data_IF_015436716175
#
_entry.id   IF_015436716175
#
_cell.length_a   1.000
_cell.length_b   1.000
_cell.length_c   1.000
_cell.angle_alpha   90.00
_cell.angle_beta   90.00
_cell.angle_gamma   90.00
#
_symmetry.space_group_name_H-M   'P 1'
#
loop_
_entity.id
_entity.type
_entity.pdbx_description
1 polymer ?
#
# COMPACT_ATOMS: atom_id res chain seq x y z
N UNK A 1 38.46 15.17 93.22
CA UNK A 1 38.20 15.08 91.65
C UNK A 1 37.73 13.19 90.93
N UNK A 2 36.72 13.11 91.50
CA UNK A 2 36.33 11.61 91.09
C UNK A 2 35.27 11.35 90.87
N UNK A 3 34.28 12.88 91.12
CA UNK A 3 32.98 12.28 90.74
C UNK A 3 32.13 13.32 89.34
N UNK A 4 33.24 13.78 88.86
CA UNK A 4 33.02 14.22 87.25
C UNK A 4 33.50 13.62 85.88
N UNK A 5 34.46 12.40 86.59
CA UNK A 5 34.36 11.53 85.04
C UNK A 5 33.32 10.53 85.23
N UNK A 6 32.73 9.83 85.80
CA UNK A 6 31.75 9.08 85.71
C UNK A 6 30.75 9.29 85.40
N UNK A 7 30.42 10.10 85.04
CA UNK A 7 28.71 11.06 84.24
C UNK A 7 29.63 11.09 82.49
N UNK A 8 30.33 11.31 82.40
CA UNK A 8 30.65 11.64 81.28
C UNK A 8 31.18 10.09 80.13
N UNK A 9 31.44 9.15 81.27
CA UNK A 9 31.43 7.68 81.22
C UNK A 9 30.32 7.22 80.05
N UNK A 10 29.30 7.30 81.09
CA UNK A 10 27.96 6.99 81.03
C UNK A 10 26.40 7.37 79.87
N UNK A 11 26.48 8.39 79.63
CA UNK A 11 26.50 9.38 78.34
C UNK A 11 26.84 8.95 77.02
N UNK A 12 28.55 8.98 76.89
CA UNK A 12 29.39 8.36 75.73
C UNK A 12 28.59 7.12 75.68
N UNK A 13 28.58 6.16 76.65
CA UNK A 13 28.01 5.15 75.88
C UNK A 13 26.74 4.64 75.68
N UNK A 14 25.80 5.31 75.92
CA UNK A 14 24.34 5.33 75.51
C UNK A 14 24.45 5.89 74.74
N UNK A 15 24.97 6.58 73.34
CA UNK A 15 25.01 7.39 72.76
C UNK A 15 25.53 6.14 71.72
N UNK A 16 26.57 5.94 71.66
CA UNK A 16 27.44 4.80 71.14
C UNK A 16 26.47 3.35 71.30
N UNK A 17 25.29 3.10 71.67
CA UNK A 17 24.48 1.88 71.82
C UNK A 17 23.46 2.23 71.19
N UNK A 18 23.25 3.47 71.18
CA UNK A 18 21.40 4.43 70.35
C UNK A 18 22.56 4.35 68.36
N UNK A 19 23.63 4.58 68.79
CA UNK A 19 24.44 4.87 67.03
C UNK A 19 24.46 3.64 66.77
N UNK A 20 24.97 1.94 67.42
CA UNK A 20 24.61 0.74 66.92
C UNK A 20 23.79 0.53 66.90
N UNK A 21 22.17 0.38 67.02
CA UNK A 21 21.03 0.20 66.72
C UNK A 21 20.13 0.96 65.56
N UNK A 22 21.04 2.25 64.88
CA UNK A 22 20.83 2.35 63.48
C UNK A 22 21.21 2.31 62.58
N UNK A 23 21.60 0.74 62.25
CA UNK A 23 22.64 0.14 61.16
C UNK A 23 21.45 -1.40 60.96
N UNK A 24 20.41 -1.79 61.47
CA UNK A 24 19.82 -2.30 61.03
C UNK A 24 18.81 -1.66 59.94
N UNK A 25 20.32 -1.41 58.46
CA UNK A 25 20.37 -1.07 57.36
C UNK A 25 18.74 -1.89 57.45
N UNK A 26 17.70 -0.95 56.80
CA UNK A 26 15.97 -1.44 55.99
C UNK A 26 17.25 -2.31 54.74
N UNK A 27 17.32 -3.66 54.83
CA UNK A 27 16.67 -4.18 53.55
C UNK A 27 16.06 -3.51 52.99
N UNK A 28 16.12 -2.45 52.39
CA UNK A 28 15.04 -2.11 51.05
C UNK A 28 14.76 -3.15 50.08
N UNK A 29 13.79 -4.11 50.18
CA UNK A 29 13.69 -5.06 49.53
C UNK A 29 13.15 -3.61 48.06
N UNK A 30 14.18 -3.80 47.20
CA UNK A 30 14.09 -3.29 46.08
C UNK A 30 12.91 -3.65 45.49
N UNK A 31 11.67 -2.92 45.24
CA UNK A 31 10.78 -2.34 44.77
C UNK A 31 10.98 -2.29 43.56
N UNK A 32 11.97 -3.55 42.72
CA UNK A 32 12.03 -3.47 41.31
C UNK A 32 11.23 -2.95 40.86
N UNK A 33 11.39 -1.42 40.01
CA UNK A 33 10.18 -0.91 39.63
C UNK A 33 9.52 -1.30 38.36
N UNK A 34 8.49 -1.68 38.88
CA UNK A 34 7.56 -2.07 37.69
C UNK A 34 7.30 -1.03 36.99
N UNK A 35 6.85 -1.33 35.59
CA UNK A 35 6.71 0.02 34.44
C UNK A 35 4.99 -0.94 34.10
N UNK A 36 3.90 0.06 33.72
CA UNK A 36 3.18 -0.31 33.23
C UNK A 36 2.16 0.75 32.30
N UNK A 37 1.33 0.46 31.50
CA UNK A 37 0.72 1.26 30.61
C UNK A 37 -0.97 0.79 30.12
N UNK A 38 -2.01 1.16 29.79
CA UNK A 38 -2.82 0.78 29.30
C UNK A 38 -3.32 1.44 28.14
N UNK A 39 -3.52 0.16 27.23
CA UNK A 39 -4.57 0.91 26.06
C UNK A 39 -5.57 0.56 25.39
N UNK A 40 -6.69 1.46 25.42
CA UNK A 40 -8.38 0.60 24.69
C UNK A 40 -8.29 1.25 23.71
N UNK A 41 -9.63 0.35 22.99
CA UNK A 41 -9.96 0.73 21.93
C UNK A 41 -11.14 0.39 21.92
N UNK A 42 -12.65 0.19 20.66
CA UNK A 42 -13.89 0.00 21.07
C UNK A 42 -14.02 -1.38 21.31
N UNK A 43 -13.47 -2.10 21.06
CA UNK A 43 -13.75 -4.06 21.32
C UNK A 43 -12.67 -4.67 22.33
N UNK A 44 -11.14 -4.04 22.24
CA UNK A 44 -10.35 -4.69 23.49
C UNK A 44 -9.43 -3.78 24.32
N UNK A 45 -9.26 -3.77 25.29
CA UNK A 45 -8.44 -3.14 26.30
C UNK A 45 -7.37 -4.26 26.57
N UNK A 46 -5.73 -3.08 26.82
CA UNK A 46 -4.68 -4.64 26.94
C UNK A 46 -3.52 -3.43 28.16
N UNK A 47 -3.81 -3.91 28.89
CA UNK A 47 -2.48 -3.60 29.97
C UNK A 47 -1.86 -4.35 29.75
N UNK A 48 -0.32 -3.53 30.16
CA UNK A 48 0.76 -4.77 30.29
C UNK A 48 1.79 -4.04 31.96
N UNK A 49 2.15 -4.81 32.72
CA UNK A 49 3.42 -4.71 33.57
C UNK A 49 4.37 -5.55 33.81
N UNK A 50 5.75 -4.23 32.94
CA UNK A 50 6.64 -4.75 32.85
C UNK A 50 7.62 -4.89 34.29
N UNK A 51 8.14 -6.20 34.39
CA UNK A 51 9.17 -6.15 35.67
C UNK A 51 10.61 -6.32 35.05
N UNK A 52 11.34 -5.69 35.13
CA UNK A 52 13.03 -5.49 34.83
C UNK A 52 13.79 -6.48 35.65
N UNK A 53 13.59 -6.82 37.41
CA UNK A 53 14.08 -7.97 37.64
C UNK A 53 13.86 -8.82 37.32
N UNK A 54 12.26 -9.16 37.33
CA UNK A 54 12.34 -10.67 36.42
C UNK A 54 12.48 -11.21 35.27
N UNK A 55 12.58 -10.26 34.30
CA UNK A 55 12.69 -9.59 33.05
C UNK A 55 11.44 -10.47 32.03
N UNK A 56 10.24 -10.15 33.08
CA UNK A 56 8.54 -10.70 32.59
C UNK A 56 7.73 -9.18 32.19
N UNK A 57 6.52 -9.98 31.17
CA UNK A 57 5.69 -8.88 31.39
C UNK A 57 4.32 -9.65 31.69
N UNK A 58 3.60 -9.21 32.77
CA UNK A 58 2.39 -9.08 33.03
C UNK A 58 1.27 -8.79 32.19
N UNK A 59 0.13 -9.39 31.47
CA UNK A 59 -0.40 -8.96 30.68
C UNK A 59 -2.00 -9.63 30.86
N UNK A 60 -2.93 -8.13 30.77
CA UNK A 60 -4.45 -8.53 30.69
C UNK A 60 -4.78 -8.11 29.82
N UNK A 61 -5.83 -8.83 28.95
CA UNK A 61 -6.70 -8.38 27.62
C UNK A 61 -7.93 -8.27 28.57
N UNK A 62 -8.98 -7.57 28.12
CA UNK A 62 -10.35 -7.40 28.32
C UNK A 62 -11.06 -6.96 27.31
N UNK A 63 -12.39 -7.54 27.52
CA UNK A 63 -13.46 -7.37 26.33
C UNK A 63 -14.94 -6.90 26.88
N UNK A 64 -15.62 -5.89 26.71
CA UNK A 64 -17.19 -5.97 27.11
C UNK A 64 -18.12 -6.93 26.27
N UNK A 65 -18.78 -7.50 27.42
CA UNK A 65 -19.58 -8.80 27.23
C UNK A 65 -19.18 -9.99 27.47
N UNK A 66 -19.47 -11.02 27.61
CA UNK A 66 -19.11 -12.35 28.17
C UNK A 66 -19.88 -13.62 27.96
N UNK A 67 -19.47 -14.73 28.35
CA UNK A 67 -20.15 -16.21 27.52
C UNK A 67 -19.69 -16.58 26.72
N UNK A 68 -20.12 -17.66 25.91
CA UNK A 68 -20.55 -17.70 25.06
C UNK A 68 -22.10 -17.80 23.67
N UNK A 69 -21.81 -18.06 22.22
CA UNK A 69 -20.67 -17.05 21.55
C UNK A 69 -20.29 -15.25 21.87
N UNK A 70 -18.98 -15.43 21.95
CA UNK A 70 -18.62 -14.07 22.08
C UNK A 70 -17.49 -14.07 20.97
N UNK A 71 -17.00 -15.33 20.24
CA UNK A 71 -16.08 -14.73 19.08
C UNK A 71 -14.56 -14.89 19.65
N UNK A 72 -13.66 -14.68 19.08
CA UNK A 72 -11.92 -14.42 19.62
C UNK A 72 -11.87 -13.15 19.12
N UNK A 73 -10.69 -13.00 20.50
CA UNK A 73 -10.00 -11.35 20.91
C UNK A 73 -8.67 -12.14 20.52
N UNK A 74 -7.23 -11.28 20.72
CA UNK A 74 -6.19 -11.03 20.12
C UNK A 74 -5.42 -10.41 20.36
N UNK A 75 -4.39 -10.53 21.06
CA UNK A 75 -3.36 -9.70 21.41
C UNK A 75 -1.91 -9.92 21.00
N UNK A 76 -0.75 -9.37 20.28
CA UNK A 76 0.02 -9.93 19.73
C UNK A 76 1.55 -8.42 19.86
N UNK A 77 2.58 -9.26 20.40
CA UNK A 77 3.29 -8.69 20.24
C UNK A 77 3.94 -7.89 18.84
N UNK A 78 4.76 -6.51 18.72
CA UNK A 78 5.39 -6.13 17.70
C UNK A 78 4.70 -5.42 17.00
N UNK A 79 4.94 -4.65 15.71
CA UNK A 79 3.91 -4.01 15.02
C UNK A 79 3.06 -4.60 13.38
N UNK A 80 3.08 -5.91 13.56
CA UNK A 80 2.75 -6.55 12.20
C UNK A 80 2.51 -8.21 12.86
N UNK A 81 1.35 -8.93 11.85
CA UNK A 81 1.36 -10.48 12.02
C UNK A 81 2.52 -11.24 11.64
N UNK A 82 3.18 -10.55 11.15
CA UNK A 82 4.45 -11.84 10.70
C UNK A 82 5.79 -11.51 11.87
N UNK A 83 5.95 -12.74 12.21
CA UNK A 83 7.08 -13.22 13.52
C UNK A 83 6.17 -12.55 15.18
N UNK A 84 4.78 -11.88 15.01
CA UNK A 84 3.94 -11.66 16.17
C UNK A 84 4.12 -13.19 17.22
N UNK A 85 4.39 -12.88 17.92
CA UNK A 85 3.51 -13.80 19.24
C UNK A 85 2.48 -13.28 19.87
N UNK A 86 1.44 -14.43 20.03
CA UNK A 86 0.24 -13.76 20.22
C UNK A 86 -0.17 -14.99 21.48
N UNK A 87 -1.28 -14.01 21.73
CA UNK A 87 -2.16 -14.77 22.72
C UNK A 87 -3.84 -14.45 22.28
N UNK A 88 -4.27 -15.28 22.11
CA UNK A 88 -6.00 -15.88 21.74
C UNK A 88 -6.58 -15.92 22.79
N UNK A 89 -7.75 -15.45 22.58
CA UNK A 89 -8.35 -16.05 24.14
C UNK A 89 -9.62 -15.65 23.37
N UNK A 90 -10.81 -16.98 23.99
CA UNK A 90 -12.02 -17.23 23.54
C UNK A 90 -12.59 -17.71 24.93
N UNK A 91 -14.21 -17.64 24.48
CA UNK A 91 -15.10 -18.15 25.98
C UNK A 91 -15.29 -19.43 25.10
N UNK A 92 -15.34 -20.88 25.55
CA UNK A 92 -15.70 -22.40 25.08
C UNK A 92 -17.40 -22.16 25.31
N UNK A 93 -18.35 -23.20 24.53
CA UNK A 93 -19.34 -23.30 25.10
C UNK A 93 -19.87 -24.07 26.51
N UNK A 94 -19.23 -24.03 27.27
CA UNK A 94 -19.11 -24.79 28.30
C UNK A 94 -19.04 -23.37 29.52
N UNK A 95 -18.55 -21.95 28.59
CA UNK A 95 -18.13 -20.98 29.77
C UNK A 95 -17.47 -20.74 30.20
N UNK A 96 -16.36 -21.59 29.87
CA UNK A 96 -14.84 -21.47 30.15
C UNK A 96 -13.88 -20.59 29.61
N UNK A 97 -13.14 -19.92 29.65
CA UNK A 97 -11.79 -18.65 29.13
C UNK A 97 -11.09 -19.75 28.77
N UNK A 98 -10.80 -19.64 27.46
CA UNK A 98 -9.76 -20.48 26.79
C UNK A 98 -8.62 -19.07 26.34
N UNK A 99 -7.35 -19.53 26.41
CA UNK A 99 -6.24 -19.08 26.40
C UNK A 99 -5.63 -19.73 24.83
N UNK A 100 -4.77 -19.55 24.13
CA UNK A 100 -4.02 -20.12 23.37
C UNK A 100 -2.65 -19.40 22.96
N UNK A 101 -1.49 -19.89 23.11
CA UNK A 101 -0.54 -18.77 22.45
C UNK A 101 -0.13 -18.93 21.02
N UNK A 102 0.03 -18.27 20.15
CA UNK A 102 0.45 -18.54 19.01
C UNK A 102 1.21 -17.71 18.38
N UNK A 103 2.50 -18.44 17.18
CA UNK A 103 2.91 -17.50 16.52
C UNK A 103 2.67 -17.42 15.29
N UNK A 104 2.73 -15.98 14.53
CA UNK A 104 2.04 -15.87 13.07
C UNK A 104 3.24 -15.88 12.27
N UNK A 105 4.04 -16.85 10.91
CA UNK A 105 4.59 -16.70 10.17
C UNK A 105 3.84 -15.78 8.92
N UNK A 106 4.15 -14.61 8.52
CA UNK A 106 3.95 -13.98 7.91
C UNK A 106 2.09 -13.69 8.38
N UNK A 107 1.06 -13.28 7.01
CA UNK A 107 -0.23 -12.50 7.43
C UNK A 107 -1.27 -13.86 6.82
N UNK A 108 -0.66 -15.12 7.52
CA UNK A 108 -1.23 -16.43 7.69
C UNK A 108 -1.91 -16.92 9.01
N UNK A 109 -2.89 -17.73 8.84
CA UNK A 109 -3.23 -18.49 10.07
C UNK A 109 -2.57 -18.57 11.18
N UNK A 110 -1.91 -17.91 12.23
CA UNK A 110 -1.55 -18.10 13.76
C UNK A 110 -0.86 -19.38 14.28
N UNK A 111 -0.10 -20.48 14.24
CA UNK A 111 0.39 -21.61 14.46
C UNK A 111 0.56 -21.85 16.24
N UNK A 112 -0.37 -22.80 16.63
CA UNK A 112 0.73 -23.49 17.90
C UNK A 112 1.77 -23.70 18.38
N UNK A 113 2.76 -24.11 17.12
CA UNK A 113 4.01 -24.44 17.15
C UNK A 113 4.63 -22.57 16.94
N UNK A 114 4.98 -22.35 18.73
CA UNK A 114 5.66 -21.40 19.57
C UNK A 114 7.04 -21.07 18.82
N UNK A 115 7.53 -20.00 18.57
CA UNK A 115 8.85 -19.75 18.49
C UNK A 115 9.20 -19.07 19.62
N UNK A 116 8.62 -18.19 19.98
CA UNK A 116 8.91 -17.36 21.29
C UNK A 116 8.60 -18.13 22.52
N UNK A 117 9.47 -17.63 23.68
CA UNK A 117 9.29 -18.58 25.28
C UNK A 117 7.10 -18.35 25.64
N UNK A 118 7.66 -19.67 25.91
CA UNK A 118 6.33 -19.82 26.53
C UNK A 118 5.28 -19.38 27.38
N UNK A 119 4.08 -18.38 27.35
CA UNK A 119 3.88 -17.59 28.47
C UNK A 119 3.24 -18.69 29.18
N UNK A 120 3.11 -17.90 30.46
CA UNK A 120 2.27 -18.46 31.82
C UNK A 120 1.01 -18.44 31.52
N UNK A 121 0.09 -19.13 31.99
CA UNK A 121 -1.78 -18.34 32.07
C UNK A 121 -1.89 -18.27 33.30
N UNK A 122 -2.95 -17.29 33.37
CA UNK A 122 -3.20 -17.01 34.86
C UNK A 122 -4.69 -17.21 35.23
N UNK A 123 -5.04 -18.19 35.37
CA UNK A 123 -6.23 -18.62 35.08
C UNK A 123 -7.43 -18.19 36.70
N UNK A 124 -6.71 -18.35 37.58
CA UNK A 124 -7.15 -16.82 38.48
C UNK A 124 -7.46 -15.79 38.53
N UNK A 125 -6.80 -15.09 37.25
CA UNK A 125 -7.11 -13.59 36.99
C UNK A 125 -7.88 -13.77 35.83
N UNK A 126 -8.21 -14.89 34.86
CA UNK A 126 -8.96 -14.73 33.40
C UNK A 126 -10.53 -15.23 34.25
N UNK A 127 -11.44 -14.67 33.67
CA UNK A 127 -13.23 -14.74 34.46
C UNK A 127 -13.68 -14.39 32.99
N UNK A 128 -14.78 -14.95 32.94
CA UNK A 128 -15.78 -14.40 31.68
C UNK A 128 -17.19 -14.09 32.44
N UNK A 129 -17.95 -13.29 32.64
CA UNK A 129 -19.35 -12.97 32.76
C UNK A 129 -20.48 -11.92 32.46
N UNK A 130 -21.40 -11.55 32.17
CA UNK A 130 -22.43 -10.99 31.76
C UNK A 130 -22.02 -9.53 31.39
N UNK A 131 -21.02 -8.89 31.93
CA UNK A 131 -20.20 -7.63 32.50
C UNK A 131 -18.88 -7.62 31.25
N UNK A 132 -18.26 -8.76 31.17
CA UNK A 132 -16.93 -8.70 30.49
C UNK A 132 -16.36 -10.27 30.64
N UNK A 133 -15.47 -10.43 30.20
CA UNK A 133 -14.29 -11.06 29.68
C UNK A 133 -13.06 -10.74 30.48
N UNK A 134 -11.94 -11.18 30.93
CA UNK A 134 -10.83 -10.72 31.14
C UNK A 134 -9.79 -12.30 31.17
N UNK A 135 -8.91 -12.19 30.21
CA UNK A 135 -7.25 -13.04 29.71
C UNK A 135 -6.23 -12.44 30.56
N UNK A 136 -5.85 -13.40 31.34
CA UNK A 136 -4.54 -12.69 32.08
C UNK A 136 -3.61 -13.81 32.04
N UNK A 137 -2.09 -13.44 31.41
CA UNK A 137 -1.19 -14.33 31.34
C UNK A 137 -0.27 -13.57 31.36
N UNK A 138 1.40 -14.32 31.68
CA UNK A 138 2.58 -13.79 31.49
C UNK A 138 3.29 -14.24 30.70
N UNK A 139 4.18 -13.27 30.02
CA UNK A 139 5.56 -13.73 29.07
C UNK A 139 6.96 -13.64 29.98
N UNK A 140 7.90 -14.44 30.22
CA UNK A 140 9.48 -14.64 30.29
C UNK A 140 9.91 -13.66 28.68
N UNK A 141 10.67 -12.26 29.29
CA UNK A 141 11.32 -12.14 28.26
C UNK A 141 12.81 -12.50 27.75
N UNK A 142 13.44 -12.74 26.62
CA UNK A 142 14.55 -13.35 26.32
C UNK A 142 16.01 -12.79 26.74
N UNK A 143 17.12 -13.10 27.08
CA UNK A 143 18.03 -12.35 27.58
C UNK A 143 18.38 -11.41 26.49
N UNK A 144 18.25 -11.69 25.36
CA UNK A 144 18.54 -11.21 24.19
C UNK A 144 17.47 -9.82 23.59
N UNK A 145 16.78 -9.84 24.54
CA UNK A 145 15.58 -8.67 24.12
C UNK A 145 15.71 -7.75 24.99
N UNK A 146 15.48 -6.57 23.82
CA UNK A 146 15.59 -5.02 25.13
C UNK A 146 14.78 -4.87 26.00
N UNK A 147 14.93 -4.04 26.47
CA UNK A 147 13.70 -3.48 27.78
C UNK A 147 12.55 -2.65 26.95
N UNK A 148 11.67 -2.95 27.08
CA UNK A 148 10.16 -1.91 26.20
C UNK A 148 10.81 -0.70 26.40
N UNK A 149 10.38 0.08 25.75
CA UNK A 149 10.39 1.81 25.57
C UNK A 149 8.72 2.11 25.78
N UNK A 150 9.14 3.90 25.57
CA UNK A 150 7.62 4.61 25.64
C UNK A 150 6.87 4.20 24.38
N UNK A 151 7.22 3.49 23.64
CA UNK A 151 6.73 3.21 22.81
C UNK A 151 6.46 1.62 22.26
N UNK A 152 6.15 0.82 23.20
CA UNK A 152 6.09 -0.83 22.32
C UNK A 152 5.11 -0.97 22.08
N UNK A 153 5.20 -1.34 20.92
CA UNK A 153 4.52 -2.00 19.87
C UNK A 153 3.68 -3.39 19.94
N UNK A 154 2.02 -3.44 19.99
CA UNK A 154 1.63 -4.39 19.85
C UNK A 154 0.22 -4.01 18.64
N UNK A 155 -0.29 -5.39 18.69
CA UNK A 155 -1.83 -5.97 17.30
C UNK A 155 -2.46 -6.32 18.25
N UNK A 156 -3.56 -5.77 17.51
CA UNK A 156 -5.12 -6.80 18.34
C UNK A 156 -5.73 -7.53 17.48
N UNK A 157 -6.87 -7.96 17.46
CA UNK A 157 -7.67 -8.94 16.12
C UNK A 157 -8.31 -9.33 16.74
N UNK A 158 -9.76 -9.71 16.61
CA UNK A 158 -10.88 -9.83 16.83
C UNK A 158 -11.69 -10.40 15.50
N UNK A 159 -12.53 -11.86 16.26
CA UNK A 159 -14.11 -12.44 15.40
C UNK A 159 -15.36 -12.70 16.45
N UNK A 160 -16.26 -11.62 16.22
CA UNK A 160 -17.02 -11.96 17.24
C UNK A 160 -18.15 -13.22 16.30
N UNK A 161 -17.81 -13.43 15.30
CA UNK A 161 -18.81 -14.24 14.40
C UNK A 161 -18.10 -15.67 14.35
N UNK A 162 -16.91 -15.93 15.14
CA UNK A 162 -16.53 -17.35 14.64
C UNK A 162 -16.02 -17.66 16.45
N UNK A 163 -16.68 -18.35 17.58
CA UNK A 163 -16.36 -19.02 18.56
C UNK A 163 -15.66 -20.16 18.28
N UNK A 164 -14.33 -20.48 18.55
CA UNK A 164 -13.67 -21.61 18.61
C UNK A 164 -14.18 -22.72 19.76
N UNK A 165 -14.00 -23.73 19.24
CA UNK A 165 -13.57 -25.09 20.33
C UNK A 165 -13.19 -24.75 21.34
N UNK A 166 -13.21 -25.81 22.59
CA UNK A 166 -12.90 -25.73 23.82
C UNK A 166 -10.89 -25.83 23.77
N UNK A 167 -10.37 -26.63 22.51
CA UNK A 167 -8.89 -26.97 22.45
C UNK A 167 -8.49 -25.49 21.84
N UNK A 168 -7.29 -25.59 22.71
CA UNK A 168 -6.15 -24.24 22.27
C UNK A 168 -5.65 -24.48 21.48
N UNK A 169 -5.41 -25.39 20.52
CA UNK A 169 -5.21 -25.70 19.01
C UNK A 169 -6.45 -25.75 18.22
N UNK A 170 -7.32 -25.02 18.77
CA UNK A 170 -8.94 -24.80 17.76
C UNK A 170 -8.39 -24.19 16.40
N UNK A 171 -9.15 -24.37 15.41
CA UNK A 171 -9.50 -23.35 13.72
C UNK A 171 -9.78 -22.29 14.77
N UNK A 172 -8.98 -21.18 13.69
CA UNK A 172 -9.85 -20.16 14.11
C UNK A 172 -10.05 -19.54 12.89
N UNK A 173 -10.74 -18.63 12.59
CA UNK A 173 -11.48 -17.97 11.41
C UNK A 173 -10.78 -16.59 11.63
N UNK A 174 -10.48 -15.94 10.44
CA UNK A 174 -9.20 -14.56 10.32
C UNK A 174 -10.28 -13.26 10.85
N UNK A 175 -9.80 -12.60 11.42
CA UNK A 175 -10.53 -11.79 11.98
C UNK A 175 -11.02 -10.71 11.46
N UNK A 176 -11.63 -9.58 11.99
CA UNK A 176 -13.33 -9.07 11.31
C UNK A 176 -12.89 -7.86 11.46
N UNK A 177 -12.52 -7.42 12.61
CA UNK A 177 -11.66 -5.77 12.93
C UNK A 177 -10.21 -6.34 13.75
N UNK A 178 -9.26 -5.55 13.10
CA UNK A 178 -8.03 -5.43 13.81
C UNK A 178 -7.57 -4.58 13.76
N UNK A 179 -6.04 -4.15 14.57
CA UNK A 179 -5.18 -3.11 13.74
C UNK A 179 -3.91 -3.19 14.90
N UNK A 180 -3.58 -1.70 15.32
CA UNK A 180 -1.78 -1.94 16.36
C UNK A 180 -2.59 -0.90 17.42
N UNK A 181 -1.31 -1.21 18.75
CA UNK A 181 -1.95 -0.74 20.03
C UNK A 181 -0.45 0.15 20.27
N UNK A 182 -0.31 0.95 21.21
CA UNK A 182 1.31 1.31 21.74
C UNK A 182 1.11 1.49 23.43
N UNK A 183 2.12 0.86 23.87
CA UNK A 183 2.01 1.04 25.40
C UNK A 183 3.31 1.49 25.81
N UNK A 184 3.35 2.91 26.30
CA UNK A 184 4.38 3.18 27.24
C UNK A 184 4.83 2.81 28.48
N UNK A 185 6.13 1.50 28.19
CA UNK A 185 6.36 0.87 29.33
C UNK A 185 7.34 1.40 30.17
N UNK A 186 7.56 2.52 30.16
CA UNK A 186 8.61 3.20 31.10
C UNK A 186 7.95 4.28 32.18
N UNK A 187 6.72 4.19 31.98
CA UNK A 187 5.97 4.97 33.11
C UNK A 187 5.16 3.90 34.44
N UNK A 188 5.95 4.44 35.58
CA UNK A 188 6.46 3.70 37.11
C UNK A 188 4.83 2.89 36.86
N UNK A 189 4.64 1.98 37.28
CA UNK A 189 3.75 0.97 38.17
C UNK A 189 2.88 1.85 39.49
N UNK A 190 1.91 2.13 39.31
CA UNK A 190 1.44 2.95 41.04
C UNK A 190 0.41 2.11 41.09
N UNK A 191 0.21 1.68 42.20
CA UNK A 191 -0.71 0.05 43.42
C UNK A 191 -1.85 0.90 43.49
N UNK A 192 -2.45 2.06 43.13
CA UNK A 192 -3.19 3.26 43.54
C UNK A 192 -4.54 2.53 42.24
N UNK A 193 -4.62 1.35 41.63
CA UNK A 193 -5.79 1.05 40.79
C UNK A 193 -6.67 -0.19 41.42
N UNK A 194 -5.66 -0.50 42.62
CA UNK A 194 -6.41 -2.39 43.27
C UNK A 194 -6.76 -1.94 44.83
N UNK A 195 -7.17 -0.97 45.58
CA UNK A 195 -8.06 -1.10 46.61
C UNK A 195 -8.97 0.03 46.99
N UNK A 196 -10.24 -0.31 46.87
CA UNK A 196 -11.16 0.47 47.67
C UNK A 196 -12.03 -0.70 48.63
N UNK A 197 -11.26 -0.61 49.69
CA UNK A 197 -11.63 -1.25 51.18
C UNK A 197 -13.03 -0.68 50.95
N UNK A 198 -14.11 -1.73 50.94
CA UNK A 198 -15.47 -1.18 50.99
C UNK A 198 -16.19 -2.79 51.45
N UNK A 199 -16.16 -2.19 52.78
CA UNK A 199 -17.29 -3.34 53.93
C UNK A 199 -18.48 -3.85 52.83
N UNK A 200 -18.58 -4.91 52.54
CA UNK A 200 -19.99 -5.44 52.30
C UNK A 200 -21.29 -5.03 52.55
N UNK A 201 -21.93 -4.42 51.96
CA UNK A 201 -23.69 -4.57 52.47
C UNK A 201 -23.94 -4.57 50.92
N UNK A 202 -24.97 -5.28 50.15
CA UNK A 202 -24.95 -5.45 49.07
C UNK A 202 -25.74 -3.82 48.30
N UNK A 203 -25.64 -3.51 47.08
CA UNK A 203 -26.58 -3.24 45.92
C UNK A 203 -25.44 -3.75 44.67
N UNK A 204 -25.86 -4.12 43.70
CA UNK A 204 -25.74 -4.55 42.14
C UNK A 204 -25.50 -2.94 41.50
N UNK A 205 -24.36 -2.57 41.40
CA UNK A 205 -23.70 -1.62 40.94
C UNK A 205 -23.06 -2.31 39.88
N UNK A 206 -22.63 -1.75 37.96
CA UNK A 206 -22.40 -2.12 37.42
C UNK A 206 -21.10 -1.50 37.46
N UNK A 207 -19.51 -2.43 36.62
CA UNK A 207 -18.12 -2.15 37.05
C UNK A 207 -17.86 -1.32 36.01
N UNK A 208 -18.27 0.04 36.03
CA UNK A 208 -17.29 0.68 35.01
C UNK A 208 -15.93 0.70 35.61
N UNK A 209 -15.07 0.56 34.09
CA UNK A 209 -13.75 0.58 34.19
C UNK A 209 -13.19 2.21 34.97
N UNK A 210 -11.95 2.13 35.57
CA UNK A 210 -11.64 3.49 36.19
C UNK A 210 -10.98 4.00 35.10
N UNK A 211 -12.14 5.36 34.98
CA UNK A 211 -10.84 6.33 34.00
C UNK A 211 -10.32 6.71 34.54
N UNK A 212 -9.13 6.91 34.88
CA UNK A 212 -8.34 7.68 35.18
C UNK A 212 -8.03 9.31 34.50
N UNK A 213 -8.63 10.27 35.39
CA UNK A 213 -8.72 11.69 34.43
C UNK A 213 -7.27 12.22 34.14
N UNK A 214 -6.67 11.85 32.96
CA UNK A 214 -6.22 12.60 32.35
C UNK A 214 -6.33 13.38 31.11
N UNK A 215 -6.16 14.36 31.05
CA UNK A 215 -6.73 15.77 30.91
C UNK A 215 -7.03 14.58 28.78
N UNK A 216 -8.10 15.06 28.52
CA UNK A 216 -8.99 14.84 27.73
C UNK A 216 -8.87 15.68 26.09
N UNK A 217 -7.44 15.58 25.78
CA UNK A 217 -6.97 16.45 24.73
C UNK A 217 -6.45 15.45 23.63
N UNK A 218 -5.75 14.69 24.33
CA UNK A 218 -4.53 13.96 23.98
C UNK A 218 -4.70 12.41 22.84
N UNK A 219 -6.32 12.01 23.40
CA UNK A 219 -6.75 10.32 22.89
C UNK A 219 -6.94 10.59 21.45
N UNK A 220 -6.61 11.47 20.10
CA UNK A 220 -6.68 11.13 19.28
C UNK A 220 -6.03 11.70 18.20
N UNK A 221 -4.26 11.30 18.53
CA UNK A 221 -3.63 11.19 17.85
C UNK A 221 -2.63 9.97 17.57
N UNK A 222 -3.61 9.12 16.96
CA UNK A 222 -2.70 7.84 16.84
C UNK A 222 -1.59 8.30 16.05
N UNK A 223 -0.40 7.82 17.12
CA UNK A 223 1.40 8.59 16.64
C UNK A 223 1.09 8.03 15.09
N UNK A 224 1.52 8.85 13.94
CA UNK A 224 1.55 7.78 12.33
C UNK A 224 3.00 7.85 12.41
N UNK A 225 3.40 6.75 12.91
CA UNK A 225 5.36 6.27 12.77
C UNK A 225 5.73 5.94 11.71
N UNK A 226 6.05 6.16 11.35
CA UNK A 226 7.32 6.44 9.60
C UNK A 226 8.20 5.16 9.91
N UNK A 227 7.44 4.18 9.80
CA UNK A 227 8.38 2.37 10.31
C UNK A 227 8.95 2.52 8.76
N UNK A 228 9.41 1.34 8.24
CA UNK A 228 9.89 0.86 7.02
C UNK A 228 8.65 0.80 6.29
N UNK A 229 7.77 -0.37 7.25
CA UNK A 229 6.31 -0.74 6.51
C UNK A 229 5.52 0.61 5.83
N UNK A 230 5.19 1.34 6.45
CA UNK A 230 4.81 2.78 6.25
C UNK A 230 5.14 3.47 4.93
N UNK A 231 6.75 3.70 5.23
CA UNK A 231 7.04 3.72 4.12
C UNK A 231 7.42 3.42 2.95
N UNK A 232 7.01 1.46 2.42
CA UNK A 232 6.96 1.15 1.60
C UNK A 232 5.49 1.40 0.99
N UNK A 233 4.46 1.24 1.37
CA UNK A 233 2.95 1.62 1.22
C UNK A 233 2.67 3.15 0.48
N UNK A 234 3.51 4.03 1.76
CA UNK A 234 3.65 5.37 0.79
C UNK A 234 4.39 5.52 -0.66
N UNK A 235 5.33 4.59 -0.36
CA UNK A 235 6.24 4.91 -1.58
C UNK A 235 5.45 4.07 -2.66
N UNK A 236 4.75 2.86 -2.63
CA UNK A 236 3.48 2.15 -3.79
C UNK A 236 2.49 3.08 -4.11
N UNK A 237 1.63 3.64 -2.43
CA UNK A 237 0.85 4.54 -3.38
C UNK A 237 1.15 6.38 -4.23
N UNK A 238 2.20 6.64 -3.51
CA UNK A 238 2.88 7.85 -5.07
C UNK A 238 3.17 7.00 -6.18
N UNK A 239 3.77 5.72 -6.07
CA UNK A 239 3.85 5.26 -7.47
C UNK A 239 2.87 5.17 -8.54
N UNK A 240 1.89 4.69 -7.62
CA UNK A 240 0.65 4.40 -8.40
C UNK A 240 -0.24 5.98 -8.65
N UNK A 241 -0.67 6.80 -8.00
CA UNK A 241 -0.99 7.84 -8.36
C UNK A 241 -0.40 8.62 -9.43
N UNK A 242 1.75 8.67 -9.58
CA UNK A 242 2.02 9.33 -10.59
C UNK A 242 1.56 8.22 -11.97
N UNK A 243 1.49 7.15 -11.96
CA UNK A 243 1.42 6.27 -12.86
C UNK A 243 -0.20 6.68 -13.42
N UNK A 244 -1.17 6.30 -12.75
CA UNK A 244 -2.63 6.14 -12.93
C UNK A 244 -3.39 7.17 -13.19
N UNK A 245 -3.03 8.62 -12.70
CA UNK A 245 -3.69 9.93 -12.48
C UNK A 245 -2.59 11.14 -13.28
N UNK A 246 -1.62 10.87 -13.42
CA UNK A 246 -0.82 11.48 -14.80
C UNK A 246 -0.46 11.31 -15.64
N UNK A 247 -0.13 10.11 -15.58
CA UNK A 247 1.07 9.46 -17.06
C UNK A 247 0.47 8.53 -17.61
N UNK A 248 -0.71 7.94 -17.42
CA UNK A 248 -1.80 6.92 -17.80
C UNK A 248 -2.81 7.99 -19.06
N UNK A 249 -3.18 8.76 -18.33
CA UNK A 249 -4.01 10.06 -18.67
C UNK A 249 -3.28 10.97 -19.43
N UNK A 250 -1.89 11.09 -19.51
CA UNK A 250 -1.53 12.06 -20.32
C UNK A 250 -1.04 11.29 -21.42
N UNK A 251 -1.02 10.05 -21.85
CA UNK A 251 -0.57 9.11 -22.55
C UNK A 251 -1.56 9.27 -23.52
N UNK A 252 -3.02 8.97 -23.28
CA UNK A 252 -4.45 8.97 -23.89
C UNK A 252 -4.53 9.88 -24.38
N UNK A 253 -4.37 11.28 -23.11
CA UNK A 253 -5.14 12.35 -23.97
C UNK A 253 -3.71 12.93 -25.05
N UNK A 254 -2.99 12.86 -25.34
CA UNK A 254 -1.48 12.86 -26.29
C UNK A 254 -2.32 12.00 -27.37
N UNK A 255 -2.60 10.55 -27.38
CA UNK A 255 -3.21 9.81 -28.25
C UNK A 255 -4.58 10.72 -28.98
N UNK A 256 -5.39 11.05 -28.37
CA UNK A 256 -6.32 11.55 -28.66
C UNK A 256 -5.80 12.84 -29.37
N UNK A 257 -5.33 13.97 -28.82
CA UNK A 257 -4.99 15.17 -29.32
C UNK A 257 -3.77 15.48 -30.50
N UNK A 258 -3.05 14.36 -30.40
CA UNK A 258 -2.24 14.34 -31.20
C UNK A 258 -2.32 13.95 -32.45
N UNK A 259 -3.40 13.03 -32.59
CA UNK A 259 -3.88 12.66 -34.01
C UNK A 259 -3.79 13.61 -34.98
N UNK A 260 -4.60 14.67 -34.14
CA UNK A 260 -4.71 16.07 -35.10
C UNK A 260 -3.59 17.08 -35.55
N UNK A 261 -3.11 17.37 -34.24
CA UNK A 261 -2.08 18.70 -33.59
C UNK A 261 -0.67 18.00 -34.16
N UNK A 262 -0.64 16.74 -33.80
CA UNK A 262 1.30 16.63 -34.11
C UNK A 262 1.11 14.85 -33.67
N UNK A 263 2.97 14.40 -34.47
CA UNK A 263 3.55 13.04 -33.97
C UNK A 263 2.92 12.38 -32.54
N UNK A 264 1.67 11.95 -32.64
CA UNK A 264 1.41 11.53 -31.13
C UNK A 264 1.71 9.81 -30.50
N UNK A 265 2.19 9.26 -31.95
CA UNK A 265 2.66 7.67 -31.41
C UNK A 265 4.25 7.51 -30.61
N UNK A 266 5.06 8.11 -31.22
CA UNK A 266 6.07 8.07 -30.47
C UNK A 266 6.05 8.29 -28.80
N UNK A 267 5.20 9.73 -28.92
CA UNK A 267 5.24 10.24 -27.03
C UNK A 267 4.29 8.94 -26.44
N UNK A 268 3.13 8.58 -27.03
CA UNK A 268 2.11 7.82 -26.43
C UNK A 268 3.27 6.39 -25.77
N UNK A 269 3.26 5.88 -26.86
CA UNK A 269 4.28 4.64 -26.53
C UNK A 269 5.31 5.02 -25.33
N UNK A 270 6.32 6.12 -25.51
CA UNK A 270 7.32 6.03 -24.36
C UNK A 270 6.65 6.95 -22.72
N UNK A 271 5.20 7.31 -22.79
CA UNK A 271 4.87 7.16 -21.39
C UNK A 271 4.27 6.59 -20.88
N UNK A 272 3.76 5.86 -21.98
CA UNK A 272 2.79 4.13 -21.52
C UNK A 272 4.00 3.38 -20.88
N UNK A 273 5.18 3.32 -21.30
CA UNK A 273 6.00 2.28 -20.96
C UNK A 273 6.79 2.96 -19.76
N UNK A 274 7.07 4.46 -19.68
CA UNK A 274 7.53 4.79 -18.06
C UNK A 274 6.44 4.71 -17.28
N UNK A 275 4.34 4.95 -17.45
CA UNK A 275 3.74 4.08 -16.88
C UNK A 275 3.62 2.80 -16.36
N UNK A 276 4.44 1.87 -17.30
CA UNK A 276 4.11 0.33 -16.93
C UNK A 276 5.31 0.50 -16.20
N UNK A 277 6.74 1.19 -16.19
CA UNK A 277 7.33 0.83 -14.47
C UNK A 277 7.54 1.27 -13.62
N UNK A 278 6.91 2.56 -13.52
CA UNK A 278 6.28 2.82 -12.63
C UNK A 278 5.65 1.98 -11.67
N UNK A 279 4.05 1.28 -12.70
CA UNK A 279 3.47 0.47 -11.60
C UNK A 279 3.98 -0.92 -11.53
N UNK A 280 5.45 -1.16 -12.49
CA UNK A 280 5.77 -2.34 -11.93
C UNK A 280 6.53 -2.09 -10.49
N UNK A 281 7.28 -1.01 -10.34
CA UNK A 281 7.97 -0.77 -9.20
C UNK A 281 7.44 -0.72 -7.47
N UNK A 282 6.07 0.15 -8.11
CA UNK A 282 4.68 -0.04 -7.12
C UNK A 282 4.47 -1.26 -6.80
N UNK A 283 4.28 -2.46 -7.64
CA UNK A 283 3.39 -3.42 -7.15
C UNK A 283 4.63 -3.92 -6.70
N UNK A 284 6.03 -3.94 -7.05
CA UNK A 284 6.88 -4.87 -6.21
C UNK A 284 7.28 -4.20 -5.04
N UNK A 285 6.98 -2.83 -4.57
CA UNK A 285 7.25 -2.55 -3.49
C UNK A 285 6.11 -3.13 -2.38
N UNK A 286 4.74 -3.64 -2.80
CA UNK A 286 3.70 -3.58 -1.92
C UNK A 286 3.64 -5.31 -1.88
N UNK A 287 4.40 -6.14 -2.99
CA UNK A 287 4.96 -7.53 -2.62
C UNK A 287 5.59 -7.79 -1.52
N UNK A 288 6.66 -6.70 -1.27
CA UNK A 288 8.22 -6.87 -1.18
C UNK A 288 7.54 -6.31 1.22
N UNK A 289 6.21 -5.71 1.00
CA UNK A 289 5.83 -5.08 2.54
C UNK A 289 4.81 -6.00 2.96
N UNK A 290 4.52 -7.09 1.76
CA UNK A 290 3.56 -8.15 2.45
C UNK A 290 4.22 -9.13 3.10
N UNK A 291 5.42 -9.53 1.94
CA UNK A 291 6.67 -10.61 2.75
C UNK A 291 5.97 -11.70 2.73
N UNK A 292 6.37 -12.62 3.57
CA UNK A 292 5.78 -14.25 3.47
C UNK A 292 4.06 -14.44 3.57
N UNK A 293 3.92 -13.47 3.89
CA UNK A 293 2.22 -13.52 3.79
C UNK A 293 1.12 -13.91 3.00
N UNK A 294 0.22 -14.01 3.13
CA UNK A 294 -1.30 -14.09 1.64
C UNK A 294 -1.02 -13.23 1.13
N UNK A 295 -0.48 -13.15 -0.05
CA UNK A 295 -0.90 -12.44 -1.31
C UNK A 295 -2.18 -12.26 -1.60
N UNK A 296 -2.47 -11.04 -2.34
CA UNK A 296 -3.88 -11.23 -2.65
C UNK A 296 -4.75 -11.13 -2.32
N UNK A 297 -4.99 -11.32 -0.92
CA UNK A 297 -6.11 -11.76 -0.32
C UNK A 297 -7.49 -10.74 -0.31
N UNK A 298 -6.99 -9.29 -0.59
CA UNK A 298 -7.83 -8.19 -0.51
C UNK A 298 -8.82 -7.50 -1.71
N UNK A 299 -9.87 -6.94 -1.95
CA UNK A 299 -10.16 -7.07 -3.69
C UNK A 299 -9.46 -5.89 -4.35
N UNK A 300 -8.91 -4.92 -3.80
CA UNK A 300 -7.57 -4.22 -3.85
C UNK A 300 -6.82 -4.77 -4.85
N UNK A 301 -5.99 -6.02 -3.85
CA UNK A 301 -5.20 -6.36 -4.28
C UNK A 301 -5.03 -7.19 -5.56
N UNK A 302 -6.31 -8.10 -5.65
CA UNK A 302 -7.07 -8.95 -6.38
C UNK A 302 -7.20 -8.20 -7.76
N UNK A 303 -7.75 -7.09 -7.80
CA UNK A 303 -8.15 -6.08 -9.08
C UNK A 303 -7.12 -5.45 -9.30
N UNK A 304 -6.16 -4.83 -8.33
CA UNK A 304 -4.86 -4.06 -9.08
C UNK A 304 -3.75 -5.50 -9.92
N UNK A 305 -3.76 -6.51 -9.76
CA UNK A 305 -3.14 -7.71 -10.12
C UNK A 305 -3.56 -8.27 -11.54
N UNK A 306 -4.99 -7.93 -11.51
CA UNK A 306 -5.61 -8.18 -12.69
C UNK A 306 -5.61 -6.69 -13.70
N UNK A 307 -5.77 -5.37 -13.21
CA UNK A 307 -5.55 -4.39 -13.72
C UNK A 307 -4.00 -4.28 -14.50
N UNK A 308 -2.83 -4.88 -13.59
CA UNK A 308 -1.41 -5.23 -13.56
C UNK A 308 -1.23 -5.65 -15.12
N UNK A 309 -2.03 -7.26 -15.31
CA UNK A 309 -1.69 -8.02 -16.35
C UNK A 309 -2.70 -7.19 -17.31
N UNK A 310 -3.68 -7.01 -17.74
CA UNK A 310 -4.36 -6.13 -18.65
C UNK A 310 -3.52 -5.20 -19.54
N UNK A 311 -2.90 -4.03 -18.37
CA UNK A 311 -1.71 -3.00 -18.72
C UNK A 311 -0.62 -3.73 -19.48
N UNK A 312 -0.20 -4.81 -19.10
CA UNK A 312 1.10 -5.68 -20.19
C UNK A 312 0.45 -6.35 -21.27
N UNK A 313 -1.07 -6.80 -21.26
CA UNK A 313 -1.49 -7.18 -22.57
C UNK A 313 -1.69 -5.99 -23.79
N UNK A 314 -2.48 -4.60 -22.88
CA UNK A 314 -2.62 -3.67 -23.83
C UNK A 314 -1.32 -3.31 -24.13
N UNK A 315 -0.22 -3.35 -23.71
CA UNK A 315 0.98 -2.79 -24.44
C UNK A 315 1.08 -3.89 -25.30
N UNK A 316 0.98 -4.78 -25.69
CA UNK A 316 1.20 -5.87 -26.75
C UNK A 316 0.48 -5.54 -27.92
N UNK A 317 -0.96 -5.32 -27.37
CA UNK A 317 -1.75 -5.30 -28.24
C UNK A 317 -1.49 -3.79 -29.02
N UNK A 318 -1.15 -2.75 -28.28
CA UNK A 318 -1.07 -1.14 -28.73
C UNK A 318 0.02 -1.49 -29.79
N UNK A 319 1.33 -2.29 -29.43
CA UNK A 319 2.31 -2.94 -30.82
C UNK A 319 2.03 -3.70 -31.60
N UNK A 320 1.06 -4.25 -31.85
CA UNK A 320 0.70 -4.80 -32.99
C UNK A 320 -0.71 -3.87 -33.23
N UNK A 321 -1.47 -3.68 -32.83
CA UNK A 321 -2.80 -2.71 -33.55
C UNK A 321 -2.30 -1.62 -34.16
N UNK A 322 -0.91 -0.50 -33.42
CA UNK A 322 -0.74 0.11 -35.03
C UNK A 322 0.05 -0.05 -36.01
N UNK A 323 0.54 -1.94 -36.21
CA UNK A 323 0.33 -2.18 -37.70
C UNK A 323 -0.71 -3.12 -38.44
N UNK A 324 -1.45 -2.53 -38.18
CA UNK A 324 -3.21 -3.10 -38.27
C UNK A 324 -3.38 -1.64 -39.51
N UNK A 325 -4.67 -1.17 -39.88
CA UNK A 325 -5.39 -0.77 -40.49
C UNK A 325 -6.18 0.06 -39.50
N UNK A 326 -6.41 1.50 -39.63
CA UNK A 326 -7.01 2.19 -38.89
C UNK A 326 -8.39 1.46 -38.09
N UNK A 327 -9.11 0.82 -38.76
CA UNK A 327 -10.46 0.55 -38.38
C UNK A 327 -10.31 -1.06 -38.21
N UNK A 328 -9.23 -2.07 -37.61
CA UNK A 328 -8.82 -3.17 -37.65
C UNK A 328 -9.82 -3.58 -35.58
N UNK A 329 -10.11 -4.51 -35.99
CA UNK A 329 -10.94 -5.22 -34.41
C UNK A 329 -9.67 -4.31 -33.49
N UNK A 330 -8.72 -4.91 -33.68
CA UNK A 330 -7.34 -5.03 -32.49
C UNK A 330 -7.29 -3.56 -32.20
N UNK A 331 -7.37 -2.51 -32.86
CA UNK A 331 -7.16 -1.05 -32.45
C UNK A 331 -8.45 -0.45 -31.75
N UNK A 332 -9.60 -1.29 -31.94
CA UNK A 332 -10.74 -0.65 -31.58
C UNK A 332 -11.22 -1.45 -30.18
N UNK A 333 -10.33 -2.52 -29.76
CA UNK A 333 -10.24 -3.41 -28.79
C UNK A 333 -9.26 -2.54 -27.99
N UNK A 334 -8.16 -2.29 -28.37
CA UNK A 334 -6.99 -1.46 -27.53
C UNK A 334 -7.71 -0.25 -26.80
N UNK A 335 -8.44 0.50 -28.02
CA UNK A 335 -9.26 1.48 -27.33
C UNK A 335 -10.08 1.69 -26.22
N UNK A 336 -11.07 0.36 -26.41
CA UNK A 336 -12.19 0.19 -25.15
C UNK A 336 -11.46 -0.35 -23.85
N UNK A 337 -10.77 -1.56 -23.92
CA UNK A 337 -9.85 -2.01 -23.07
C UNK A 337 -9.11 -1.08 -22.39
N UNK A 338 -8.16 0.20 -22.94
CA UNK A 338 -7.33 1.21 -22.64
C UNK A 338 -8.14 1.97 -21.62
N UNK A 339 -9.12 2.47 -21.94
CA UNK A 339 -10.33 3.22 -21.22
C UNK A 339 -11.00 3.00 -20.27
N UNK A 340 -11.19 1.98 -20.17
CA UNK A 340 -11.76 0.35 -19.06
C UNK A 340 -10.57 0.13 -18.33
N UNK A 341 -9.84 -0.49 -18.40
CA UNK A 341 -8.61 -0.13 -17.19
C UNK A 341 -8.13 1.00 -16.54
N UNK A 342 -8.17 2.23 -17.32
CA UNK A 342 -7.85 3.39 -16.98
C UNK A 342 -8.70 3.52 -15.64
N UNK A 343 -10.62 2.98 -15.42
CA UNK A 343 -11.86 3.20 -14.96
C UNK A 343 -11.71 2.80 -14.01
N UNK A 344 -11.14 1.27 -14.18
CA UNK A 344 -10.98 0.69 -13.15
C UNK A 344 -9.54 0.68 -12.49
N UNK A 345 -8.54 0.90 -12.30
CA UNK A 345 -7.06 1.14 -12.06
C UNK A 345 -7.93 3.10 -10.83
N UNK A 346 -8.42 3.81 -11.51
CA UNK A 346 -9.25 5.27 -10.39
C UNK A 346 -9.77 4.84 -9.47
N UNK A 347 -10.85 3.28 -9.37
CA UNK A 347 -11.62 2.54 -8.66
C UNK A 347 -10.91 1.87 -7.79
N UNK A 348 -10.09 1.02 -8.18
CA UNK A 348 -8.74 -0.07 -7.38
C UNK A 348 -7.68 1.11 -6.60
N UNK A 349 -7.74 2.38 -7.08
CA UNK A 349 -6.61 3.48 -5.67
C UNK A 349 -7.16 3.62 -4.94
N UNK A 350 -8.68 4.35 -5.31
CA UNK A 350 -10.06 4.80 -3.89
C UNK A 350 -9.95 3.55 -3.13
N UNK A 351 -10.10 2.16 -3.29
CA UNK A 351 -10.30 0.77 -2.68
C UNK A 351 -8.91 1.25 -1.90
N UNK A 352 -7.98 1.21 -2.64
CA UNK A 352 -6.67 1.44 -1.75
C UNK A 352 -6.48 1.92 -0.91
N UNK A 353 -6.87 3.68 -0.84
CA UNK A 353 -6.54 4.51 0.48
C UNK A 353 -7.31 3.60 1.38
N UNK A 354 -8.93 3.22 1.24
CA UNK A 354 -9.67 2.61 2.16
C UNK A 354 -9.04 1.66 3.19
N UNK A 355 -8.29 0.86 2.69
CA UNK A 355 -7.07 0.02 3.53
C UNK A 355 -6.08 0.66 4.22
N UNK A 356 -5.89 1.68 3.94
CA UNK A 356 -4.33 2.74 4.40
C UNK A 356 -4.91 2.62 6.32
N UNK A 357 -4.17 2.20 7.13
CA UNK A 357 -4.83 2.06 8.87
C UNK A 357 -4.44 3.78 9.56
N UNK A 358 -3.43 4.73 8.43
CA UNK A 358 -3.14 6.05 9.13
C UNK A 358 -4.38 6.67 8.67
N UNK A 359 -5.73 6.14 8.19
CA UNK A 359 -7.06 6.92 8.06
C UNK A 359 -6.92 8.29 7.24
N UNK A 360 -7.27 7.66 5.77
CA UNK A 360 -7.15 9.11 4.99
C UNK A 360 -8.67 9.73 5.50
N UNK A 361 -7.76 10.98 5.04
CA UNK A 361 -9.32 12.00 5.30
C UNK A 361 -10.04 11.96 4.02
N UNK A 362 -11.74 11.91 4.16
CA UNK A 362 -12.76 11.80 3.45
C UNK A 362 -12.59 12.34 2.02
N UNK A 363 -11.89 13.77 2.32
CA UNK A 363 -12.03 14.23 1.24
C UNK A 363 -10.70 13.94 0.23
N UNK A 364 -9.68 13.04 0.05
CA UNK A 364 -8.69 12.95 -0.51
C UNK A 364 -8.90 12.20 -1.16
N UNK A 365 -10.38 11.44 -1.08
CA UNK A 365 -10.54 10.67 -2.12
C UNK A 365 -11.98 11.22 -3.06
N UNK A 366 -12.72 12.22 -2.56
CA UNK A 366 -13.31 13.70 -3.58
C UNK A 366 -11.96 13.91 -4.34
N UNK A 367 -10.82 14.39 -3.84
CA UNK A 367 -9.70 15.01 -5.16
C UNK A 367 -9.53 14.16 -6.14
N UNK A 368 -9.22 13.23 -5.79
CA UNK A 368 -8.74 11.92 -6.96
C UNK A 368 -10.03 11.97 -7.90
N UNK A 369 -11.49 11.93 -7.51
CA UNK A 369 -12.48 11.70 -8.51
C UNK A 369 -12.83 12.63 -8.94
N UNK A 370 -12.61 13.94 -8.60
CA UNK A 370 -12.78 15.66 -9.53
C UNK A 370 -11.75 15.41 -10.56
N UNK A 371 -10.29 14.89 -9.94
CA UNK A 371 -9.19 14.38 -10.96
C UNK A 371 -9.42 14.44 -11.62
N UNK A 372 -10.31 12.74 -11.57
CA UNK A 372 -10.55 12.03 -12.84
C UNK A 372 -11.81 12.45 -13.50
N UNK A 373 -12.88 13.43 -13.24
CA UNK A 373 -13.56 13.85 -13.94
C UNK A 373 -13.46 14.98 -14.54
N UNK A 374 -12.12 16.10 -14.41
CA UNK A 374 -11.49 16.57 -15.34
C UNK A 374 -11.11 16.16 -16.69
N UNK A 375 -10.13 14.93 -16.19
CA UNK A 375 -9.59 13.81 -17.25
C UNK A 375 -10.32 13.23 -18.04
N UNK A 376 -11.62 12.72 -17.74
CA UNK A 376 -12.51 12.76 -18.70
C UNK A 376 -13.36 13.59 -19.50
N UNK A 377 -13.86 14.70 -19.25
CA UNK A 377 -14.09 15.83 -19.89
C UNK A 377 -13.53 16.35 -20.47
N UNK A 378 -11.52 16.29 -20.55
CA UNK A 378 -11.27 16.72 -21.32
C UNK A 378 -10.60 15.67 -22.58
N UNK A 379 -11.21 14.33 -22.15
CA UNK A 379 -11.12 13.42 -23.28
C UNK A 379 -12.11 13.60 -24.01
N UNK A 380 -13.42 14.00 -23.51
CA UNK A 380 -14.58 14.28 -24.37
C UNK A 380 -14.27 15.06 -25.20
N UNK A 381 -13.73 16.36 -24.49
CA UNK A 381 -13.44 17.55 -25.69
C UNK A 381 -13.09 17.03 -26.80
N UNK A 382 -11.72 16.61 -26.88
CA UNK A 382 -11.06 16.55 -27.48
C UNK A 382 -11.56 15.04 -28.89
N UNK A 383 -12.87 14.24 -28.19
CA UNK A 383 -13.68 13.75 -29.61
C UNK A 383 -14.50 14.87 -30.45
N UNK A 384 -14.45 16.28 -29.94
CA UNK A 384 -14.90 17.24 -30.73
C UNK A 384 -13.91 17.14 -32.51
N UNK A 385 -12.80 17.21 -32.09
CA UNK A 385 -11.69 17.35 -32.86
C UNK A 385 -12.03 15.59 -33.84
N UNK A 386 -12.79 14.79 -33.37
CA UNK A 386 -12.67 13.21 -33.96
C UNK A 386 -13.26 13.27 -35.48
N UNK A 387 -14.37 14.57 -36.32
CA UNK A 387 -14.72 13.86 -37.45
C UNK A 387 -13.58 15.30 -38.37
N UNK A 388 -12.59 15.99 -38.17
CA UNK A 388 -11.32 16.73 -38.83
C UNK A 388 -10.73 15.46 -38.60
N UNK A 389 -9.90 14.84 -37.85
CA UNK A 389 -9.24 13.71 -38.06
C UNK A 389 -9.65 12.84 -39.39
N UNK A 390 -10.93 12.48 -39.40
CA UNK A 390 -11.45 11.63 -39.90
C UNK A 390 -11.67 11.97 -41.20
N UNK A 391 -11.88 13.55 -41.05
CA UNK A 391 -11.83 14.10 -42.68
C UNK A 391 -9.89 14.09 -43.21
N UNK A 392 -9.50 14.67 -42.60
CA UNK A 392 -7.57 14.00 -42.84
C UNK A 392 -7.14 12.68 -43.15
N UNK A 393 -7.65 12.03 -42.22
CA UNK A 393 -7.34 10.43 -42.87
C UNK A 393 -7.83 9.91 -44.09
N UNK A 394 -9.18 10.21 -44.85
CA UNK A 394 -10.06 10.14 -45.63
C UNK A 394 -8.92 10.50 -47.08
N UNK A 395 -8.97 11.92 -46.96
CA UNK A 395 -8.24 12.93 -48.04
C UNK A 395 -6.56 11.82 -48.07
N UNK A 396 -5.66 12.01 -47.36
CA UNK A 396 -4.74 11.09 -47.23
C UNK A 396 -5.01 9.47 -48.13
N UNK A 397 -5.82 9.17 -47.46
CA UNK A 397 -5.89 7.56 -48.05
C UNK A 397 -6.29 7.89 -49.55
N UNK A 398 -7.27 8.70 -49.99
CA UNK A 398 -7.73 8.98 -50.96
C UNK A 398 -6.55 9.02 -52.15
N UNK A 399 -5.63 10.36 -51.82
CA UNK A 399 -4.26 10.44 -52.00
C UNK A 399 -3.49 9.35 -52.40
N UNK A 400 -3.29 8.45 -51.52
CA UNK A 400 -2.31 7.37 -51.59
C UNK A 400 -3.47 6.21 -52.51
N UNK A 401 -3.89 6.07 -52.70
CA UNK A 401 -4.99 5.04 -53.53
C UNK A 401 -4.35 5.68 -54.86
N UNK A 402 -4.45 7.08 -55.14
CA UNK A 402 -4.54 7.69 -56.60
C UNK A 402 -3.14 7.34 -56.96
N UNK A 403 -2.45 7.90 -56.19
CA UNK A 403 -0.67 7.76 -56.49
C UNK A 403 -0.08 6.35 -56.82
N UNK A 404 -0.54 5.21 -56.20
CA UNK A 404 -0.56 3.67 -56.24
C UNK A 404 -1.14 3.50 -57.65
N UNK A 405 -2.68 4.17 -58.34
CA UNK A 405 -3.40 3.62 -59.17
C UNK A 405 -2.15 4.15 -60.31
N UNK A 406 -1.67 5.61 -60.43
CA UNK A 406 -1.33 6.22 -61.30
C UNK A 406 0.43 5.54 -61.47
N UNK A 407 0.62 4.94 -60.35
CA UNK A 407 2.31 4.06 -60.37
C UNK A 407 2.02 2.51 -61.40
N UNK A 408 1.26 2.04 -61.06
CA UNK A 408 0.71 1.01 -61.76
C UNK A 408 0.15 1.23 -63.12
N UNK A 409 -0.29 2.12 -63.54
CA UNK A 409 -0.75 2.44 -64.98
C UNK A 409 0.58 3.03 -65.76
N UNK A 410 1.31 3.75 -65.09
CA UNK A 410 2.74 3.74 -65.97
C UNK A 410 3.71 2.59 -66.07
N UNK A 411 3.31 1.67 -65.03
CA UNK A 411 4.13 0.61 -65.21
C UNK A 411 3.16 -0.49 -66.47
N UNK A 412 2.14 -0.74 -66.46
CA UNK A 412 1.36 -1.43 -67.78
C UNK A 412 1.61 -0.58 -69.32
N UNK A 413 2.17 0.94 -68.83
CA UNK A 413 2.34 1.84 -70.32
C UNK A 413 3.84 1.17 -70.89
N UNK A 414 4.89 0.82 -70.22
CA UNK A 414 5.93 0.49 -70.49
C UNK A 414 6.39 -0.67 -70.93
N UNK A 415 5.52 -0.54 -72.02
CA UNK A 415 5.49 -1.63 -73.39
C UNK A 415 5.60 -1.89 -74.81
N UNK A 416 5.47 -1.35 -75.64
CA UNK A 416 5.44 -1.84 -76.80
C UNK A 416 6.39 -2.45 -77.15
N UNK A 417 6.41 -3.62 -77.23
CA UNK A 417 7.09 -4.80 -77.72
C UNK A 417 7.61 -4.58 -79.30
N UNK A 418 8.87 -5.70 -79.38
CA UNK A 418 9.56 -5.78 -80.59
C UNK A 418 8.40 -6.63 -81.26
N UNK A 419 8.35 -6.18 -82.54
CA UNK A 419 8.09 -7.31 -83.45
C UNK A 419 8.06 -6.27 -85.17
N UNK A 420 9.24 -7.82 -85.50
CA UNK A 420 9.58 -7.45 -87.27
C UNK A 420 9.27 -6.76 -87.98
N UNK A 421 9.84 -6.54 -88.99
CA UNK A 421 9.70 -5.63 -90.56
C UNK A 421 9.17 -6.45 -91.22
N UNK A 422 7.67 -5.81 -92.04
CA UNK A 422 7.44 -6.27 -93.31
C UNK A 422 6.70 -5.46 -94.32
N UNK A 423 7.06 -5.57 -95.95
CA UNK A 423 7.50 -4.37 -96.84
C UNK A 423 6.50 -4.38 -97.91
N UNK A 424 6.07 -3.04 -98.15
CA UNK A 424 6.05 -2.86 -99.59
C UNK A 424 4.96 -2.50 -99.61
N UNK A 425 3.73 -1.47 -100.98
CA UNK A 425 3.70 0.18 -101.22
C UNK A 425 2.14 0.15 -101.66
N UNK A 426 1.85 1.26 -101.87
CA UNK A 426 0.90 1.98 -102.65
C UNK A 426 0.42 3.38 -102.28
N UNK A 427 -0.02 4.33 -103.15
CA UNK A 427 -1.01 5.19 -103.21
C UNK A 427 -1.28 6.66 -102.54
N UNK A 428 -0.76 7.65 -103.15
CA UNK A 428 -1.36 8.48 -102.70
C UNK A 428 -2.27 8.89 -103.53
N UNK A 429 -3.49 10.10 -103.94
CA UNK A 429 -3.48 11.39 -102.84
C UNK A 429 -4.48 11.76 -102.54
N UNK A 430 -4.55 13.22 -101.63
CA UNK A 430 -5.05 14.44 -102.02
C UNK A 430 -4.98 15.44 -100.50
N UNK A 431 -4.64 16.58 -101.01
CA UNK A 431 -4.66 17.88 -100.06
C UNK A 431 -5.96 18.94 -100.76
N UNK A 432 -5.90 20.22 -99.60
CA UNK A 432 -5.21 20.96 -98.84
C UNK A 432 -5.40 21.30 -98.05
N UNK A 433 -5.19 21.78 -96.77
CA UNK A 433 -5.58 23.65 -96.06
C UNK A 433 -5.26 23.19 -94.46
N UNK A 434 -4.45 24.46 -94.04
CA UNK A 434 -3.08 25.15 -93.94
C UNK A 434 -2.71 25.81 -93.01
N UNK A 435 -1.39 26.04 -93.12
CA UNK A 435 -1.01 27.22 -92.07
C UNK A 435 0.02 26.05 -91.07
N UNK A 436 1.39 26.16 -91.27
CA UNK A 436 2.92 26.51 -90.71
C UNK A 436 2.50 26.98 -89.31
N UNK A 437 3.73 25.92 -88.70
CA UNK A 437 4.90 26.05 -87.76
C UNK A 437 5.52 27.03 -87.12
N UNK A 438 6.68 26.35 -86.16
CA UNK A 438 6.54 26.96 -84.99
C UNK A 438 8.44 27.55 -84.70
N UNK A 439 9.59 27.26 -83.72
CA UNK A 439 9.14 26.74 -82.47
C UNK A 439 10.30 27.69 -81.39
N UNK A 440 10.30 27.38 -80.39
CA UNK A 440 12.03 27.52 -79.52
C UNK A 440 11.35 28.22 -77.73
N UNK A 441 12.27 27.46 -76.92
CA UNK A 441 12.97 26.44 -76.44
C UNK A 441 13.24 26.79 -74.78
N UNK A 442 13.23 25.55 -73.94
CA UNK A 442 14.14 25.30 -72.45
C UNK A 442 13.19 25.99 -71.46
N UNK A 443 13.34 25.01 -70.76
CA UNK A 443 13.61 24.63 -68.97
C UNK A 443 15.49 24.44 -68.71
N UNK A 444 15.61 24.50 -67.91
CA UNK A 444 14.70 23.87 -66.78
C UNK A 444 15.58 24.02 -65.00
N UNK A 445 14.43 23.85 -63.98
CA UNK A 445 15.22 23.33 -62.63
C UNK A 445 15.92 24.27 -61.48
N UNK A 446 14.98 23.98 -60.60
CA UNK A 446 15.50 23.92 -58.93
C UNK A 446 15.02 22.92 -58.53
N UNK A 447 16.29 22.39 -57.78
CA UNK A 447 15.88 21.10 -56.60
C UNK A 447 17.56 21.70 -56.08
N UNK A 448 16.80 21.16 -54.29
CA UNK A 448 17.34 21.05 -53.43
C UNK A 448 19.01 21.08 -52.93
N UNK A 449 18.99 22.33 -51.44
CA UNK A 449 20.54 21.75 -51.26
C UNK A 449 20.18 21.18 -50.03
N UNK A 450 20.96 20.28 -49.19
CA UNK A 450 21.05 19.88 -48.00
C UNK A 450 22.56 20.15 -47.82
N UNK A 451 22.52 20.38 -46.23
CA UNK A 451 23.87 20.91 -45.34
C UNK A 451 24.49 19.48 -45.00
N UNK A 452 25.64 19.22 -45.17
CA UNK A 452 26.75 18.40 -45.15
C UNK A 452 28.00 18.85 -44.72
N UNK A 453 28.31 19.16 -43.10
CA UNK A 453 29.35 20.24 -42.61
C UNK A 453 30.44 18.86 -42.80
N UNK A 454 31.83 19.15 -42.97
CA UNK A 454 32.94 18.41 -42.80
C UNK A 454 34.00 19.37 -42.24
N UNK A 455 34.99 18.58 -41.74
CA UNK A 455 36.08 18.80 -40.26
C UNK A 455 37.18 19.19 -40.73
N UNK A 456 38.03 19.91 -40.42
CA UNK A 456 39.62 20.34 -40.49
C UNK A 456 39.61 20.62 -38.63
N UNK A 457 41.05 19.91 -38.19
CA UNK A 457 41.94 20.08 -37.57
C UNK A 457 42.94 20.95 -38.33
N UNK A 458 44.32 21.41 -37.57
CA UNK A 458 44.68 20.72 -36.79
C UNK A 458 45.89 21.88 -36.13
N UNK A 459 46.47 21.63 -34.52
CA UNK A 459 47.76 21.81 -34.14
C UNK A 459 47.88 22.99 -33.37
N UNK A 460 48.48 22.95 -32.03
CA UNK A 460 49.77 23.86 -31.36
C UNK A 460 48.76 24.73 -29.98
N UNK A 461 48.68 24.91 -28.81
CA UNK A 461 50.64 24.35 -28.31
C UNK A 461 50.54 25.52 -27.18
N UNK A 462 50.81 24.99 -25.86
CA UNK A 462 51.34 25.16 -24.92
C UNK A 462 50.14 25.16 -23.66
#
# INVERSE_FOLDING_TARGET
MIGAMSKLSAVIMACLLLLLSASANAQSTDQASLFADTSCNSNVCLRAVYSPSERRMNMTMSANGGGAPMGWYAVGTGSRMDGSNMMIGWVDTTGKVVMSQRTASGHSNPSTSITALAATMEPAHSFSNSSGTVWAWSFPMSGSETAPSASTPFIWAVNKQNNPDSSTSASIRRHTAYGSMTLDLTKPYTSSSSSSTGSNTGTNTPVTPATNGGNTEDQNRSHRVLNRNNRLIIAHMVMMIVAWFILVPAAILIGRYGRTFFTWFPAHRGIQIAAFVFVLIGMVLIIVEVGSGTHFDSTHAKAGLAIFIIMFVQMLLGAVGHKTKRFNVSRIVHVVIGLGVTVAAIWNATAGLHLWDWGVPRWASWILWIWAALLFVAYLAGLALLPRDLREWREKSANTRGEKQEYLGLQNNASPGASTHQHSPGEQPTSPTAWANPPLQQAPSRAYQSYAHQPHAPSGGI
#
